data_IF_722506728548
#
_entry.id   IF_722506728548
#
_cell.length_a   1.000
_cell.length_b   1.000
_cell.length_c   1.000
_cell.angle_alpha   90.00
_cell.angle_beta   90.00
_cell.angle_gamma   90.00
#
_symmetry.space_group_name_H-M   'P 1'
#
loop_
_entity.id
_entity.type
_entity.pdbx_description
1 polymer ?
#
# COMPACT_ATOMS: atom_id res chain seq x y z
N UNK A 1 -38.58 -17.75 -17.58
CA UNK A 1 -37.48 -17.03 -17.81
C UNK A 1 -37.47 -16.72 -19.07
N UNK A 2 -37.73 -15.84 -19.97
CA UNK A 2 -37.64 -15.71 -21.28
C UNK A 2 -36.54 -15.72 -21.90
N UNK A 3 -35.03 -15.53 -21.54
CA UNK A 3 -33.81 -16.15 -21.90
C UNK A 3 -33.32 -14.45 -22.49
N UNK A 4 -34.40 -13.39 -22.29
CA UNK A 4 -34.38 -12.08 -22.97
C UNK A 4 -33.09 -10.81 -21.75
N UNK A 5 -32.41 -10.41 -22.45
CA UNK A 5 -31.30 -9.55 -21.18
C UNK A 5 -32.56 -8.23 -21.01
N UNK A 6 -32.76 -8.16 -19.52
CA UNK A 6 -33.58 -7.16 -19.24
C UNK A 6 -32.86 -5.86 -19.40
N UNK A 7 -33.78 -4.55 -18.51
CA UNK A 7 -32.66 -3.43 -18.44
C UNK A 7 -31.87 -3.30 -17.66
N UNK A 8 -30.50 -3.31 -17.66
CA UNK A 8 -29.80 -2.70 -16.15
C UNK A 8 -29.94 -2.12 -15.13
N UNK A 9 -30.61 -2.95 -14.15
CA UNK A 9 -31.01 -2.33 -12.81
C UNK A 9 -29.44 -2.35 -12.07
N UNK A 10 -29.84 -0.73 -11.59
CA UNK A 10 -28.38 -0.48 -10.44
C UNK A 10 -28.43 -0.32 -9.25
N UNK A 11 -28.08 -1.49 -8.74
CA UNK A 11 -28.39 -1.83 -7.48
C UNK A 11 -27.10 -1.33 -6.29
N UNK A 12 -28.04 -0.27 -5.19
CA UNK A 12 -27.35 0.57 -4.54
C UNK A 12 -27.01 -0.16 -3.29
N UNK A 13 -25.49 -0.67 -3.05
CA UNK A 13 -25.50 -1.23 -1.97
C UNK A 13 -24.75 -0.49 -1.01
N UNK A 14 -24.38 -0.61 0.41
CA UNK A 14 -24.04 0.85 1.40
C UNK A 14 -22.43 -0.23 1.62
N UNK A 15 -22.25 -1.53 1.29
CA UNK A 15 -20.90 -1.30 1.65
C UNK A 15 -20.14 -1.53 0.50
N UNK A 16 -20.79 -1.30 -0.98
CA UNK A 16 -19.93 -1.02 -1.75
C UNK A 16 -19.33 0.36 -1.65
N UNK A 17 -20.67 1.23 -1.28
CA UNK A 17 -20.37 2.83 -1.02
C UNK A 17 -19.24 2.74 0.15
N UNK A 18 -19.14 2.40 1.38
CA UNK A 18 -18.09 2.63 2.19
C UNK A 18 -17.08 2.04 1.83
N UNK A 19 -16.94 1.05 0.85
CA UNK A 19 -16.02 0.66 0.24
C UNK A 19 -15.28 1.02 -0.63
N UNK A 20 -15.92 1.93 -1.54
CA UNK A 20 -15.43 2.82 -2.48
C UNK A 20 -14.66 4.24 -2.05
N UNK A 21 -14.91 4.69 -0.83
CA UNK A 21 -14.72 5.72 -0.41
C UNK A 21 -13.00 5.29 0.46
N UNK A 22 -12.59 4.79 0.46
CA UNK A 22 -11.41 4.04 1.14
C UNK A 22 -10.02 4.04 0.37
N UNK A 23 -9.44 4.64 0.65
CA UNK A 23 -7.70 4.65 0.22
C UNK A 23 -7.16 3.97 -0.13
N UNK A 24 -7.02 2.46 0.72
CA UNK A 24 -6.75 1.36 0.76
C UNK A 24 -7.49 0.28 0.74
N UNK A 25 -6.63 -1.45 -0.14
CA UNK A 25 -7.31 -2.09 -0.02
C UNK A 25 -7.58 -2.64 0.89
N UNK A 26 -7.03 -3.12 2.01
CA UNK A 26 -7.22 -3.51 3.25
C UNK A 26 -8.76 -2.67 3.98
N UNK A 27 -8.36 -1.46 3.87
CA UNK A 27 -9.97 -0.46 4.38
C UNK A 27 -10.57 -1.01 3.88
N UNK A 28 -10.97 -1.12 2.55
CA UNK A 28 -12.10 -1.74 2.10
C UNK A 28 -12.37 -3.09 1.88
N UNK A 29 -11.35 -4.49 2.13
CA UNK A 29 -11.79 -5.18 2.47
C UNK A 29 -12.79 -5.40 4.04
N UNK A 30 -12.24 -4.70 4.53
CA UNK A 30 -12.56 -4.68 6.24
C UNK A 30 -14.16 -3.83 6.38
N UNK A 31 -14.14 -2.70 5.49
CA UNK A 31 -15.49 -1.97 5.04
C UNK A 31 -16.65 -3.40 4.43
N UNK A 32 -16.00 -3.99 3.48
CA UNK A 32 -17.00 -4.78 3.02
C UNK A 32 -17.55 -6.32 3.71
N UNK A 33 -16.66 -6.35 4.38
CA UNK A 33 -16.27 -7.38 5.83
C UNK A 33 -17.69 -6.98 6.59
N UNK A 34 -17.64 -5.70 7.18
CA UNK A 34 -18.14 -5.54 8.30
C UNK A 34 -19.80 -4.97 8.05
N UNK A 35 -19.89 -4.55 6.62
CA UNK A 35 -21.24 -4.11 6.28
C UNK A 35 -22.51 -5.02 6.32
N UNK A 36 -23.44 -4.71 6.73
CA UNK A 36 -24.78 -5.91 7.27
C UNK A 36 -25.42 -5.72 6.01
N UNK A 37 -25.34 -5.57 5.12
CA UNK A 37 -26.47 -5.57 3.78
C UNK A 37 -26.20 -6.86 3.04
N UNK A 38 -26.54 -7.27 1.84
CA UNK A 38 -26.90 -7.97 1.14
C UNK A 38 -25.64 -8.56 0.32
N UNK A 39 -24.78 -7.41 0.35
CA UNK A 39 -23.60 -8.07 -0.21
C UNK A 39 -22.30 -7.79 0.54
N UNK A 40 -22.09 -6.81 1.59
CA UNK A 40 -21.70 -7.28 2.67
C UNK A 40 -21.54 -8.70 3.29
N UNK A 41 -22.71 -9.15 3.52
CA UNK A 41 -22.87 -11.12 3.94
C UNK A 41 -22.33 -11.58 2.89
N UNK A 42 -22.45 -11.58 1.71
CA UNK A 42 -22.55 -12.09 0.52
C UNK A 42 -20.59 -12.23 0.37
N UNK A 43 -20.12 -10.87 0.57
CA UNK A 43 -18.77 -10.97 0.62
C UNK A 43 -17.71 -11.75 1.47
N UNK A 44 -18.85 -11.44 3.25
CA UNK A 44 -18.13 -11.63 4.30
C UNK A 44 -17.84 -13.56 3.94
N UNK A 45 -19.41 -14.38 3.51
CA UNK A 45 -19.47 -15.46 3.20
C UNK A 45 -17.89 -16.24 2.65
N UNK A 46 -17.90 -15.46 1.30
CA UNK A 46 -17.15 -15.80 0.74
C UNK A 46 -15.47 -15.88 0.71
N UNK A 47 -15.37 -14.59 1.85
CA UNK A 47 -14.06 -13.90 2.02
C UNK A 47 -13.56 -15.16 3.20
N UNK A 48 -14.56 -15.01 4.35
CA UNK A 48 -14.56 -16.10 5.74
C UNK A 48 -13.96 -17.59 5.00
N UNK A 49 -14.58 -18.17 4.12
CA UNK A 49 -14.50 -19.52 3.61
C UNK A 49 -12.92 -19.67 2.99
N UNK A 50 -12.94 -19.10 1.96
CA UNK A 50 -11.50 -18.33 1.41
C UNK A 50 -10.19 -18.46 2.54
N UNK A 51 -10.54 -17.40 3.71
CA UNK A 51 -9.10 -16.96 4.58
C UNK A 51 -9.10 -18.74 5.36
N UNK A 52 -10.41 -19.48 5.63
CA UNK A 52 -10.37 -20.88 6.31
C UNK A 52 -10.05 -21.91 5.89
N UNK A 53 -10.10 -21.67 4.45
CA UNK A 53 -9.16 -22.72 3.33
C UNK A 53 -8.00 -22.34 3.15
N UNK A 54 -7.39 -20.97 2.98
CA UNK A 54 -5.66 -20.79 3.08
C UNK A 54 -5.00 -21.34 4.44
N UNK A 55 -6.01 -21.05 5.36
CA UNK A 55 -5.53 -21.70 6.79
C UNK A 55 -4.92 -23.44 7.07
N UNK A 56 -6.27 -23.73 6.07
CA UNK A 56 -6.06 -25.36 6.03
C UNK A 56 -5.02 -25.82 5.28
N UNK A 57 -4.82 -25.14 4.25
CA UNK A 57 -3.88 -25.32 3.56
C UNK A 57 -1.86 -25.49 3.81
N UNK A 58 -2.07 -24.80 4.48
CA UNK A 58 -0.48 -24.76 6.16
C UNK A 58 -0.42 -26.36 6.61
N UNK A 59 0.30 -27.37 6.58
CA UNK A 59 1.62 -27.00 5.84
C UNK A 59 1.94 -27.96 5.15
N UNK A 60 0.33 -28.64 4.30
CA UNK A 60 0.06 -29.50 3.17
C UNK A 60 0.84 -28.97 1.88
N UNK A 61 0.47 -27.39 1.46
CA UNK A 61 1.02 -27.06 0.14
C UNK A 61 1.98 -26.02 0.66
N UNK A 62 2.24 -25.46 1.48
CA UNK A 62 3.14 -24.70 2.24
C UNK A 62 3.40 -24.39 3.44
N UNK A 63 4.78 -24.27 3.77
CA UNK A 63 5.90 -24.30 5.09
C UNK A 63 5.13 -23.02 6.08
N UNK A 64 4.93 -22.17 4.91
CA UNK A 64 4.47 -20.78 5.59
C UNK A 64 3.59 -19.83 4.99
N UNK A 65 3.08 -18.84 5.86
CA UNK A 65 2.33 -17.63 5.26
C UNK A 65 2.18 -17.12 4.37
N UNK A 66 3.67 -16.70 4.14
CA UNK A 66 4.32 -15.69 3.66
C UNK A 66 4.23 -15.78 1.78
N UNK A 67 4.65 -17.57 1.90
CA UNK A 67 4.41 -18.16 0.56
C UNK A 67 3.09 -18.26 0.00
N UNK A 68 2.13 -18.52 0.96
CA UNK A 68 0.85 -18.59 0.61
C UNK A 68 0.27 -17.11 0.17
N UNK A 69 0.60 -16.00 0.75
CA UNK A 69 0.09 -14.80 0.29
C UNK A 69 0.79 -14.48 -0.74
N UNK A 70 2.21 -14.31 -1.25
CA UNK A 70 3.48 -14.30 -2.19
C UNK A 70 2.24 -14.83 -3.51
N UNK A 71 2.17 -16.04 -3.22
CA UNK A 71 1.56 -16.97 -4.63
C UNK A 71 0.14 -16.37 -5.23
N UNK A 72 -0.91 -15.88 -3.94
CA UNK A 72 -2.06 -15.10 -4.46
C UNK A 72 -1.68 -13.67 -5.05
N UNK A 73 -0.45 -12.94 -4.77
CA UNK A 73 -0.04 -11.70 -4.92
C UNK A 73 0.44 -12.17 -6.53
N UNK A 74 1.42 -12.71 -6.46
CA UNK A 74 2.42 -12.59 -7.68
C UNK A 74 1.51 -13.74 -9.22
N UNK A 75 0.72 -15.04 -8.53
CA UNK A 75 -0.06 -15.53 -9.42
C UNK A 75 -0.89 -14.72 -9.94
N UNK A 76 -1.99 -14.29 -9.29
CA UNK A 76 -3.25 -13.37 -9.71
C UNK A 76 -3.33 -11.98 -9.55
N UNK A 77 -1.92 -11.62 -9.28
CA UNK A 77 -2.25 -9.84 -9.39
C UNK A 77 -2.69 -9.37 -8.11
N UNK A 78 -3.05 -10.33 -6.76
CA UNK A 78 -4.05 -9.58 -5.70
C UNK A 78 -2.87 -8.28 -5.21
N UNK A 79 -3.38 -7.31 -4.48
CA UNK A 79 -2.21 -6.18 -3.54
C UNK A 79 -2.52 -6.86 -2.38
N UNK A 80 -3.15 -7.58 -1.72
CA UNK A 80 -3.10 -8.71 -0.44
C UNK A 80 -3.27 -9.98 -0.89
N UNK A 81 -2.63 -10.85 0.05
CA UNK A 81 -2.66 -12.25 0.12
C UNK A 81 -3.91 -12.92 1.06
N UNK A 82 -4.10 -13.73 1.09
CA UNK A 82 -5.12 -14.39 2.17
C UNK A 82 -4.47 -13.78 3.51
N UNK A 83 -3.48 -13.78 4.24
CA UNK A 83 -3.29 -13.76 5.69
C UNK A 83 -3.11 -12.41 5.91
N UNK A 84 -2.01 -11.55 5.06
CA UNK A 84 -2.38 -10.15 5.07
C UNK A 84 -3.90 -9.26 4.83
N UNK A 85 -4.53 -10.15 4.17
CA UNK A 85 -6.10 -10.00 4.04
C UNK A 85 -7.05 -9.99 5.33
N UNK A 86 -6.17 -11.26 6.06
CA UNK A 86 -7.00 -11.78 7.30
C UNK A 86 -6.33 -10.33 8.13
N UNK A 87 -5.52 -10.02 8.23
CA UNK A 87 -4.95 -9.20 9.04
C UNK A 87 -6.25 -7.80 9.03
N UNK A 88 -5.49 -7.03 7.65
CA UNK A 88 -6.45 -5.94 7.29
C UNK A 88 -7.85 -5.83 8.01
N UNK A 89 -8.67 -6.93 7.43
CA UNK A 89 -10.40 -7.36 8.62
C UNK A 89 -9.56 -7.14 9.59
N UNK A 90 -9.20 -7.85 10.05
CA UNK A 90 -8.88 -7.96 11.81
C UNK A 90 -9.14 -9.44 11.66
N UNK A 91 -8.10 -10.39 12.61
CA UNK A 91 -7.95 -11.88 12.94
C UNK A 91 -8.85 -12.55 14.07
N UNK A 92 -8.77 -11.23 15.04
CA UNK A 92 -9.47 -11.97 16.28
C UNK A 92 -10.67 -11.78 16.11
N UNK A 93 -11.75 -11.09 15.79
CA UNK A 93 -12.68 -10.51 15.57
C UNK A 93 -13.42 -11.26 14.18
N UNK A 94 -12.88 -11.60 13.48
CA UNK A 94 -12.96 -12.43 12.48
C UNK A 94 -13.40 -13.58 12.45
N UNK A 95 -11.95 -14.24 13.34
CA UNK A 95 -12.12 -15.84 14.12
C UNK A 95 -13.63 -16.10 15.14
N UNK A 96 -13.67 -15.03 16.03
CA UNK A 96 -14.51 -14.69 17.28
C UNK A 96 -16.53 -14.71 15.80
N UNK A 97 -16.22 -14.30 15.08
CA UNK A 97 -17.53 -14.30 13.86
C UNK A 97 -17.54 -15.56 13.06
N UNK A 98 -16.73 -15.99 12.58
CA UNK A 98 -16.53 -17.29 11.89
C UNK A 98 -17.47 -18.46 12.45
N UNK A 99 -16.58 -18.08 14.20
CA UNK A 99 -16.97 -19.29 14.87
C UNK A 99 -18.39 -19.10 15.65
N UNK A 100 -19.03 -17.76 15.44
CA UNK A 100 -20.40 -17.11 15.68
C UNK A 100 -21.02 -18.24 14.49
N UNK A 101 -20.71 -17.81 12.98
CA UNK A 101 -21.19 -18.40 12.17
C UNK A 101 -21.16 -19.55 11.78
N UNK A 102 -20.93 -20.25 12.61
CA UNK A 102 -20.81 -22.16 12.83
C UNK A 102 -19.62 -22.49 12.09
N UNK A 103 -19.09 -21.43 11.28
CA UNK A 103 -17.23 -22.21 10.78
C UNK A 103 -16.67 -22.78 11.35
N UNK A 104 -15.94 -24.09 10.78
CA UNK A 104 -14.36 -24.36 11.86
C UNK A 104 -13.15 -23.55 11.33
N UNK A 105 -12.75 -23.14 12.09
CA UNK A 105 -11.17 -22.28 12.22
C UNK A 105 -10.24 -23.28 12.31
N UNK A 106 -9.11 -23.24 11.80
CA UNK A 106 -7.86 -24.14 12.26
C UNK A 106 -7.33 -23.76 14.01
N UNK A 107 -7.04 -25.04 14.30
CA UNK A 107 -7.16 -24.70 15.75
C UNK A 107 -6.11 -23.76 15.97
N UNK A 108 -4.63 -24.19 14.70
CA UNK A 108 -3.53 -22.98 15.01
C UNK A 108 -3.70 -21.49 15.00
N UNK A 109 -4.71 -20.98 14.20
CA UNK A 109 -5.21 -19.68 14.37
C UNK A 109 -5.19 -19.17 16.02
N UNK A 110 -6.50 -20.33 16.22
CA UNK A 110 -6.82 -19.45 17.68
C UNK A 110 -5.90 -19.92 18.81
N UNK A 111 -5.06 -21.11 18.74
CA UNK A 111 -3.52 -20.86 19.24
C UNK A 111 -3.02 -20.37 18.96
N UNK A 112 -2.69 -19.26 18.08
CA UNK A 112 -1.97 -17.71 17.66
C UNK A 112 -2.55 -16.75 18.97
N UNK A 113 -4.05 -16.63 18.80
CA UNK A 113 -4.53 -15.37 19.16
C UNK A 113 -4.69 -15.33 20.53
N UNK A 114 -4.76 -17.23 21.14
CA UNK A 114 -4.82 -17.02 22.45
C UNK A 114 -3.17 -16.94 23.28
N UNK A 115 -2.18 -17.09 22.22
CA UNK A 115 -0.59 -16.59 22.79
C UNK A 115 -0.58 -15.10 22.46
N UNK A 116 -1.81 -14.74 22.42
CA UNK A 116 -1.70 -12.83 22.63
C UNK A 116 -1.18 -12.29 20.95
N UNK A 117 -1.04 -12.99 20.05
CA UNK A 117 -0.82 -12.94 18.98
C UNK A 117 -2.31 -12.48 18.09
N UNK A 118 -2.22 -11.33 17.74
CA UNK A 118 -3.41 -10.79 17.07
C UNK A 118 -3.27 -10.46 15.39
N UNK A 119 -2.02 -10.52 14.93
CA UNK A 119 -2.18 -10.58 13.74
C UNK A 119 -1.32 -11.75 13.50
N UNK A 120 -1.58 -11.83 12.08
CA UNK A 120 0.27 -13.55 10.74
C UNK A 120 1.40 -12.31 10.68
N UNK A 121 0.72 -11.24 10.40
CA UNK A 121 1.54 -10.15 9.67
C UNK A 121 2.10 -8.60 10.79
N UNK A 122 3.25 -8.60 11.34
CA UNK A 122 3.90 -7.59 12.27
C UNK A 122 5.11 -6.76 11.54
N UNK A 123 5.49 -5.46 12.06
CA UNK A 123 6.38 -4.75 11.49
C UNK A 123 7.20 -4.50 13.16
N UNK A 124 8.61 -5.42 13.04
CA UNK A 124 9.79 -4.55 14.16
C UNK A 124 10.88 -4.19 13.52
N UNK A 125 11.12 -3.03 13.90
CA UNK A 125 12.12 -1.90 13.85
C UNK A 125 12.39 -2.15 12.15
N UNK A 126 10.65 -2.18 11.55
CA UNK A 126 10.55 -1.89 9.91
C UNK A 126 11.09 -2.71 9.40
N UNK A 127 11.45 -4.19 9.87
CA UNK A 127 11.26 -5.28 9.34
C UNK A 127 10.37 -5.99 9.66
N UNK A 128 9.38 -6.40 8.04
CA UNK A 128 8.13 -7.42 8.27
C UNK A 128 8.57 -8.69 8.96
N UNK A 129 7.70 -8.75 9.58
CA UNK A 129 7.75 -10.41 10.81
C UNK A 129 6.71 -11.01 10.66
N UNK A 130 6.51 -12.29 10.54
CA UNK A 130 5.05 -13.29 10.21
C UNK A 130 5.02 -14.25 11.36
N UNK A 131 3.95 -15.16 11.83
CA UNK A 131 4.10 -15.98 12.91
C UNK A 131 4.26 -16.90 11.99
N UNK A 132 5.20 -18.06 12.21
CA UNK A 132 5.61 -19.19 11.76
C UNK A 132 4.79 -20.33 12.42
N UNK A 133 3.72 -21.01 11.71
CA UNK A 133 3.42 -22.16 12.32
C UNK A 133 3.89 -23.24 12.92
N UNK A 134 5.33 -23.93 12.17
CA UNK A 134 6.15 -24.72 13.06
C UNK A 134 6.90 -24.33 14.07
N UNK A 135 7.27 -23.51 14.43
CA UNK A 135 7.66 -22.76 15.89
C UNK A 135 6.99 -22.14 16.73
N UNK A 136 6.05 -22.01 16.10
CA UNK A 136 4.55 -21.22 16.97
C UNK A 136 4.85 -19.76 17.37
N UNK A 137 6.02 -18.99 16.94
CA UNK A 137 6.63 -17.70 16.89
C UNK A 137 6.90 -16.68 16.19
N UNK A 138 7.24 -15.39 16.42
CA UNK A 138 7.20 -14.67 15.04
C UNK A 138 8.71 -14.63 14.65
N UNK A 139 8.73 -14.84 13.32
CA UNK A 139 9.84 -14.75 12.75
C UNK A 139 9.89 -13.76 11.69
N UNK A 140 11.59 -13.38 11.10
CA UNK A 140 11.52 -12.24 10.31
C UNK A 140 11.12 -12.56 8.56
N UNK A 141 10.57 -11.83 8.02
CA UNK A 141 9.94 -12.26 6.86
C UNK A 141 11.56 -12.20 5.95
N UNK A 142 11.69 -13.48 5.18
CA UNK A 142 13.34 -13.46 4.34
C UNK A 142 12.86 -12.64 3.27
N UNK A 143 12.87 -10.69 3.53
CA UNK A 143 13.29 -9.98 2.65
C UNK A 143 14.01 -10.09 1.48
N UNK A 144 14.05 -9.44 0.27
CA UNK A 144 14.97 -9.38 -0.87
C UNK A 144 16.37 -8.87 0.32
N UNK A 145 17.11 -9.60 0.62
CA UNK A 145 18.75 -8.58 1.30
C UNK A 145 18.95 -7.67 0.79
N UNK A 146 18.71 -7.36 -0.51
CA UNK A 146 19.19 -5.99 -0.92
C UNK A 146 18.20 -5.04 -1.11
N UNK A 147 16.76 -5.26 -0.93
CA UNK A 147 15.87 -4.00 -1.06
C UNK A 147 15.72 -2.92 -0.10
N UNK A 148 15.97 -2.02 -0.71
CA UNK A 148 15.74 -0.52 -0.46
C UNK A 148 14.33 -0.21 -0.18
N UNK A 149 14.26 0.16 1.19
CA UNK A 149 12.91 0.89 1.59
C UNK A 149 13.24 1.75 2.69
N UNK A 150 12.63 3.16 1.47
CA UNK A 150 13.00 4.53 1.77
C UNK A 150 12.19 4.61 3.19
N UNK A 151 10.84 4.30 3.43
CA UNK A 151 10.15 4.60 5.21
C UNK A 151 11.10 4.06 6.55
N UNK A 152 11.97 2.62 6.04
CA UNK A 152 13.14 1.86 7.24
C UNK A 152 14.17 3.22 7.25
N UNK A 153 14.67 3.28 5.91
CA UNK A 153 15.52 4.74 5.92
C UNK A 153 15.70 5.92 6.44
N UNK A 154 14.55 6.26 5.82
CA UNK A 154 13.97 7.28 7.05
C UNK A 154 13.68 7.35 8.54
N UNK A 155 13.40 6.22 8.70
CA UNK A 155 13.13 6.19 10.54
C UNK A 155 14.55 5.58 10.72
N UNK A 156 16.20 5.73 9.98
CA UNK A 156 17.16 5.69 10.62
C UNK A 156 18.04 6.92 10.94
N UNK A 157 16.94 7.74 10.20
CA UNK A 157 17.42 9.23 10.52
C UNK A 157 18.43 9.67 9.05
N UNK A 158 17.83 9.43 8.03
CA UNK A 158 18.57 8.95 6.45
C UNK A 158 17.99 10.34 6.13
N UNK A 159 16.97 10.90 6.85
CA UNK A 159 16.33 12.12 6.00
C UNK A 159 16.97 13.68 6.15
N UNK A 160 17.30 14.04 4.60
CA UNK A 160 18.29 15.02 4.02
C UNK A 160 17.68 16.28 4.54
N UNK A 161 16.29 16.22 3.75
CA UNK A 161 15.40 17.36 3.45
C UNK A 161 13.88 16.88 3.26
N UNK A 162 12.96 17.36 3.91
CA UNK A 162 11.57 17.20 3.70
C UNK A 162 10.99 18.23 3.40
N UNK A 163 10.09 18.58 2.11
CA UNK A 163 9.41 18.63 1.31
C UNK A 163 8.16 18.42 1.47
N UNK A 164 6.87 19.28 0.66
CA UNK A 164 5.50 18.81 0.87
C UNK A 164 4.93 17.46 0.45
N UNK A 165 5.91 17.42 -0.87
CA UNK A 165 5.45 16.82 -1.75
C UNK A 165 6.36 16.07 -2.42
N UNK A 166 7.52 15.69 -1.70
CA UNK A 166 9.16 15.16 -2.01
C UNK A 166 9.74 15.08 -0.93
N UNK A 167 10.84 14.62 -0.71
CA UNK A 167 11.86 14.29 0.44
C UNK A 167 13.14 13.85 -0.53
N UNK A 168 14.03 14.32 0.26
CA UNK A 168 15.38 13.94 -0.01
C UNK A 168 16.07 12.93 1.45
N UNK A 169 16.72 11.74 1.03
CA UNK A 169 16.69 10.70 1.53
C UNK A 169 18.47 10.06 1.52
N UNK A 170 18.83 10.47 2.52
CA UNK A 170 20.25 9.17 2.39
C UNK A 170 19.92 8.06 2.02
N UNK A 171 20.23 7.20 1.21
CA UNK A 171 20.59 5.60 1.09
C UNK A 171 21.13 4.88 0.97
N UNK A 172 23.03 5.87 1.63
CA UNK A 172 23.92 4.64 1.90
C UNK A 172 25.38 5.10 0.26
N UNK A 173 26.04 4.94 0.43
CA UNK A 173 27.01 4.66 -0.55
C UNK A 173 27.27 6.37 -1.09
N UNK A 174 26.46 7.08 -0.98
CA UNK A 174 26.44 8.78 -1.26
C UNK A 174 25.64 8.79 -2.00
N UNK A 175 24.38 8.15 -2.33
CA UNK A 175 23.84 8.36 -3.11
C UNK A 175 22.54 9.03 -2.61
N UNK A 176 22.04 9.73 -3.07
CA UNK A 176 20.35 10.66 -2.36
C UNK A 176 19.35 10.31 -3.18
N UNK A 177 18.08 9.56 -2.73
CA UNK A 177 17.09 9.51 -3.52
C UNK A 177 16.15 10.63 -2.93
N UNK A 178 15.57 11.30 -3.84
CA UNK A 178 14.53 12.19 -3.96
C UNK A 178 13.04 11.64 -4.42
N UNK A 179 12.35 11.07 -3.03
CA UNK A 179 11.38 10.09 -2.84
C UNK A 179 10.09 11.39 -3.02
N UNK A 180 9.21 10.81 -4.03
CA UNK A 180 8.15 11.47 -4.48
C UNK A 180 6.96 11.12 -3.43
N UNK A 181 6.39 11.76 -2.62
CA UNK A 181 4.84 11.64 -1.94
C UNK A 181 3.67 12.54 -1.98
N UNK A 182 3.39 12.39 -2.85
CA UNK A 182 1.78 14.42 -2.94
C UNK A 182 1.20 13.85 -1.75
N UNK A 183 1.05 14.81 -0.87
CA UNK A 183 0.25 14.85 0.59
C UNK A 183 -1.43 14.93 -0.29
N UNK A 184 -1.91 15.40 -1.56
CA UNK A 184 -2.83 16.34 -1.41
C UNK A 184 -3.66 14.87 -2.42
N UNK A 185 -2.73 14.38 -3.15
CA UNK A 185 -2.97 12.60 -3.86
C UNK A 185 -2.08 11.81 -3.78
N UNK A 186 -1.24 10.95 -2.71
CA UNK A 186 -0.99 10.11 -2.60
C UNK A 186 -0.75 8.74 -3.13
N UNK A 187 -1.98 8.81 -3.79
CA UNK A 187 -2.50 7.12 -4.83
C UNK A 187 -2.33 7.88 -6.46
N UNK A 188 -2.01 9.59 -6.87
CA UNK A 188 -1.99 9.43 -8.13
C UNK A 188 -0.37 9.96 -8.34
N UNK A 189 0.31 10.90 -6.80
CA UNK A 189 1.55 11.13 -6.87
C UNK A 189 1.72 12.47 -8.00
N UNK A 190 1.45 13.15 -8.19
CA UNK A 190 1.49 14.47 -9.74
C UNK A 190 2.25 15.25 -9.22
N UNK A 191 2.91 15.47 -9.88
CA UNK A 191 4.25 16.76 -9.61
C UNK A 191 3.92 18.03 -9.84
N UNK A 192 4.00 18.94 -8.58
CA UNK A 192 4.01 20.33 -8.19
C UNK A 192 4.90 21.13 -7.64
N UNK A 193 4.78 22.01 -7.69
CA UNK A 193 6.11 22.80 -7.81
C UNK A 193 7.16 22.46 -6.19
N UNK A 194 6.43 21.94 -5.30
CA UNK A 194 7.17 21.24 -4.25
C UNK A 194 8.21 19.98 -4.54
N UNK A 195 7.77 19.48 -5.61
CA UNK A 195 8.62 18.07 -6.22
C UNK A 195 9.88 18.83 -6.78
N UNK A 196 9.65 20.01 -7.61
CA UNK A 196 10.42 20.39 -8.44
C UNK A 196 11.99 21.43 -7.54
N UNK A 197 11.44 21.83 -6.53
CA UNK A 197 12.05 22.43 -5.99
C UNK A 197 12.93 21.05 -5.36
N UNK A 198 11.68 20.35 -5.31
CA UNK A 198 13.51 19.16 -4.38
C UNK A 198 14.31 18.74 -4.99
N UNK A 199 13.74 18.02 -6.40
CA UNK A 199 14.67 18.38 -7.08
C UNK A 199 15.58 18.83 -7.55
N UNK A 200 15.59 20.26 -7.79
CA UNK A 200 16.48 21.11 -7.63
C UNK A 200 17.52 21.26 -6.32
N UNK A 201 16.88 20.92 -5.50
CA UNK A 201 17.59 20.86 -3.80
C UNK A 201 18.74 19.46 -3.79
N UNK A 202 18.15 18.85 -4.47
CA UNK A 202 18.89 17.29 -4.65
C UNK A 202 20.13 17.31 -5.82
N UNK A 203 19.60 18.03 -7.06
CA UNK A 203 20.97 18.32 -7.57
C UNK A 203 21.91 19.56 -7.11
N UNK A 204 21.79 20.21 -6.34
CA UNK A 204 22.83 21.38 -5.92
C UNK A 204 23.26 20.50 -4.78
N UNK A 205 22.82 19.41 -4.25
CA UNK A 205 23.64 18.95 -3.40
C UNK A 205 24.97 17.95 -3.82
N UNK A 206 24.42 17.22 -5.06
CA UNK A 206 25.28 16.39 -6.03
C UNK A 206 26.47 17.38 -6.26
N UNK A 207 25.89 18.34 -7.25
CA UNK A 207 26.92 19.55 -7.62
C UNK A 207 27.71 19.98 -6.64
N UNK A 208 27.31 20.37 -5.19
CA UNK A 208 28.69 21.08 -4.34
C UNK A 208 29.23 19.15 -3.75
N UNK A 209 29.12 18.25 -4.59
CA UNK A 209 29.88 17.23 -4.13
C UNK A 209 29.69 16.38 -2.60
N UNK A 210 28.44 16.73 -1.98
CA UNK A 210 27.84 16.47 -0.90
C UNK A 210 27.17 14.57 -1.04
N UNK A 211 26.57 14.42 -2.36
CA UNK A 211 26.26 13.34 -2.66
C UNK A 211 27.10 13.07 -3.89
N UNK A 212 27.42 11.90 -4.53
CA UNK A 212 28.19 11.14 -5.76
C UNK A 212 26.93 10.74 -6.95
N UNK A 213 25.51 11.07 -6.73
CA UNK A 213 24.93 10.57 -7.27
C UNK A 213 23.09 11.21 -6.66
N UNK A 214 22.09 10.96 -7.59
CA UNK A 214 20.79 10.89 -6.80
C UNK A 214 20.16 10.64 -7.90
N UNK A 215 18.84 9.61 -7.27
CA UNK A 215 17.93 8.90 -7.60
C UNK A 215 16.69 9.41 -7.66
N UNK A 216 15.92 8.77 -8.70
CA UNK A 216 14.36 9.79 -8.41
C UNK A 216 13.43 8.18 -7.64
N UNK A 217 13.02 8.46 -6.65
CA UNK A 217 12.34 6.81 -6.13
C UNK A 217 10.85 7.09 -5.89
N UNK A 218 10.23 6.64 -5.62
CA UNK A 218 8.88 6.15 -4.75
C UNK A 218 8.48 4.61 -4.57
N UNK A 219 7.95 4.81 -3.42
CA UNK A 219 7.11 3.25 -2.66
C UNK A 219 5.86 3.31 -2.82
N UNK A 220 4.72 4.18 -3.27
CA UNK A 220 3.50 3.86 -3.45
C UNK A 220 3.27 3.30 -4.92
N UNK A 221 1.98 2.93 -4.77
CA UNK A 221 1.39 2.16 -6.40
C UNK A 221 1.47 2.55 -7.12
N UNK A 222 1.36 3.90 -7.70
CA UNK A 222 2.21 4.83 -8.59
C UNK A 222 3.20 5.99 -8.61
N UNK A 223 4.02 5.74 -9.94
CA UNK A 223 5.22 6.40 -9.24
C UNK A 223 4.93 8.30 -9.51
N UNK A 224 4.41 8.35 -10.43
CA UNK A 224 3.55 9.87 -11.09
C UNK A 224 2.75 9.61 -11.93
N UNK A 225 1.64 10.33 -11.69
CA UNK A 225 0.58 10.54 -13.29
C UNK A 225 0.61 11.73 -13.87
N UNK A 226 2.12 12.73 -13.81
CA UNK A 226 2.53 13.34 -14.41
C UNK A 226 2.48 14.91 -14.01
N UNK A 227 2.11 16.11 -14.67
CA UNK A 227 1.98 17.39 -13.67
C UNK A 227 0.21 17.23 -13.22
N UNK A 228 0.00 18.08 -12.15
CA UNK A 228 -0.75 18.66 -11.07
C UNK A 228 -1.78 19.28 -12.71
N UNK A 229 -2.66 19.09 -13.10
CA UNK A 229 -3.86 19.42 -14.42
C UNK A 229 -4.62 20.26 -13.35
N UNK A 230 -4.94 19.66 -11.98
CA UNK A 230 -5.94 20.58 -10.79
C UNK A 230 -5.30 21.66 -10.63
N UNK A 231 -3.60 22.31 -10.62
CA UNK A 231 -3.44 23.34 -10.14
C UNK A 231 -3.15 24.15 -11.72
N UNK A 232 -3.10 23.30 -12.77
CA UNK A 232 -2.89 24.17 -14.02
C UNK A 232 -3.90 24.88 -14.53
N UNK A 233 -5.02 24.17 -14.23
CA UNK A 233 -6.62 24.55 -14.76
C UNK A 233 -6.81 26.18 -13.32
N UNK A 234 -6.44 25.71 -12.26
CA UNK A 234 -6.90 27.03 -11.41
C UNK A 234 -6.05 28.20 -11.66
N UNK A 235 -4.55 27.97 -12.01
CA UNK A 235 -3.91 28.95 -12.48
C UNK A 235 -4.70 29.67 -13.58
N UNK A 236 -5.13 28.72 -14.54
CA UNK A 236 -5.57 29.41 -15.87
C UNK A 236 -6.75 30.21 -15.84
N UNK A 237 -7.68 29.91 -14.91
CA UNK A 237 -8.90 30.31 -14.36
C UNK A 237 -8.05 31.41 -13.63
N UNK A 238 -7.34 32.02 -13.01
CA UNK A 238 -6.99 33.05 -12.57
C UNK A 238 -6.10 34.06 -13.73
N UNK A 239 -5.98 33.67 -14.53
CA UNK A 239 -4.92 34.11 -15.86
C UNK A 239 -3.19 34.32 -15.61
N UNK A 240 -3.51 33.57 -14.48
CA UNK A 240 -1.80 33.59 -14.28
C UNK A 240 -0.90 32.34 -15.24
N UNK A 241 -0.90 33.23 -16.13
CA UNK A 241 0.06 32.70 -17.27
C UNK A 241 1.67 32.41 -17.25
N UNK A 242 1.97 33.74 -16.63
CA UNK A 242 3.63 33.26 -16.00
C UNK A 242 3.65 32.45 -15.56
N UNK A 243 3.16 32.32 -14.58
CA UNK A 243 3.48 31.15 -12.92
C UNK A 243 3.47 29.88 -13.82
N UNK A 244 2.16 29.59 -14.57
CA UNK A 244 2.52 28.21 -15.70
C UNK A 244 3.60 28.52 -16.80
N UNK A 245 3.90 29.30 -17.22
CA UNK A 245 5.04 29.21 -17.91
C UNK A 245 6.04 29.34 -17.80
N UNK A 246 6.45 30.00 -16.34
CA UNK A 246 7.77 29.55 -15.45
C UNK A 246 7.60 28.32 -15.04
N UNK A 247 6.73 27.42 -14.51
CA UNK A 247 6.80 25.98 -13.55
C UNK A 247 7.02 25.13 -15.38
N UNK A 248 6.21 25.38 -16.45
CA UNK A 248 7.14 24.40 -17.27
C UNK A 248 8.33 24.80 -17.41
N UNK A 249 8.88 25.91 -18.03
CA UNK A 249 10.01 26.59 -17.82
C UNK A 249 11.41 25.47 -16.78
N UNK A 250 10.69 25.44 -15.57
CA UNK A 250 11.91 25.34 -14.62
C UNK A 250 11.63 23.56 -14.66
N UNK A 251 10.47 23.18 -15.09
CA UNK A 251 10.16 21.87 -15.12
C UNK A 251 11.43 21.24 -15.89
N UNK A 252 10.93 21.62 -17.17
CA UNK A 252 11.96 21.25 -18.54
C UNK A 252 13.08 21.51 -18.01
N UNK A 253 13.71 22.55 -17.69
CA UNK A 253 15.51 23.15 -16.98
C UNK A 253 15.80 21.83 -16.14
N UNK A 254 15.08 21.82 -14.85
CA UNK A 254 15.07 20.80 -14.11
C UNK A 254 15.55 19.43 -14.84
N UNK A 255 14.86 18.69 -15.74
CA UNK A 255 14.99 17.39 -16.05
C UNK A 255 15.75 17.21 -17.17
N UNK A 256 16.76 18.88 -17.85
CA UNK A 256 17.88 18.32 -18.49
C UNK A 256 19.08 18.47 -18.16
N UNK A 257 19.20 18.56 -16.91
CA UNK A 257 19.91 18.44 -15.73
C UNK A 257 20.23 17.59 -15.09
N UNK A 258 19.01 16.47 -15.12
CA UNK A 258 18.95 15.29 -14.45
C UNK A 258 20.09 14.25 -15.42
#
# INVERSE_FOLDING_TARGET
KTGEYGPQKRVKFDGYRLAKDRQSVGERLKASATSGDKAGKYFWEITSDSLIYAANRIPEISDDIVNVDNAMKWGYGWELGPFEAWDAIGVESSVERMVADGKSVPQWVIDMIDSGQKSFHNFDNGTKTFFDFNSKSIQPSKGKEKSLNIIVEKSKGSLVKRGWSASLVDIGDGVLCCEFHSILQSTLNPIDGSMIQTLVDGLDLVEAGKFKAMVVGHQGINFCAGANLGLALFAANLAAWKDLDDFIALGQDTYQTL
#
